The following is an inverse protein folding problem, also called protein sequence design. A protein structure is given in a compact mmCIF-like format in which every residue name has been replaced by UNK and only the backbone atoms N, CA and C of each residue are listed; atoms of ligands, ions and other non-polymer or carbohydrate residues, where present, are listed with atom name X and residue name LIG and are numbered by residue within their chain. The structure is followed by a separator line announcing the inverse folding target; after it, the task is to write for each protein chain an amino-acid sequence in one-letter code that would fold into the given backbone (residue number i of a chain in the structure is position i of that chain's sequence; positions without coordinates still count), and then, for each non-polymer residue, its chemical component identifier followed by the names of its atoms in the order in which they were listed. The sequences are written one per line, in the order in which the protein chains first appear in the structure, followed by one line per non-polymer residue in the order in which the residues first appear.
data_IF_080797811007
#
_entry.id   IF_080797811007
#
_cell.length_a   1.000
_cell.length_b   1.000
_cell.length_c   1.000
_cell.angle_alpha   90.00
_cell.angle_beta   90.00
_cell.angle_gamma   90.00
#
_symmetry.space_group_name_H-M   'P 1'
#
loop_
_entity.id
_entity.type
_entity.pdbx_description
1 polymer ?
#
# COMPACT_ATOMS: atom_id res chain seq x y z
N UNK A 1 -9.55 33.60 -116.28
CA UNK A 1 -9.08 32.18 -115.77
C UNK A 1 -9.53 32.66 -113.94
N UNK A 2 -9.98 31.64 -113.19
CA UNK A 2 -9.59 30.26 -112.34
C UNK A 2 -9.46 31.60 -110.48
N UNK A 3 -9.90 31.15 -109.71
CA UNK A 3 -10.21 29.88 -108.84
C UNK A 3 -10.21 30.50 -107.54
N UNK A 4 -11.33 30.35 -106.64
CA UNK A 4 -11.49 29.14 -105.83
C UNK A 4 -11.02 29.42 -104.41
N UNK A 5 -11.76 29.12 -103.09
CA UNK A 5 -11.57 28.49 -102.13
C UNK A 5 -11.85 29.88 -100.61
N UNK A 6 -12.21 29.29 -99.54
CA UNK A 6 -13.15 28.51 -99.35
C UNK A 6 -13.55 29.09 -97.64
N UNK A 7 -14.93 28.65 -97.73
CA UNK A 7 -14.99 28.14 -96.45
C UNK A 7 -14.07 27.85 -95.02
N UNK A 8 -14.12 28.48 -93.58
CA UNK A 8 -13.95 27.69 -92.90
C UNK A 8 -13.71 28.65 -91.71
N UNK A 9 -14.95 28.58 -90.78
CA UNK A 9 -14.69 29.76 -89.44
C UNK A 9 -16.01 29.28 -89.11
N UNK A 10 -15.91 28.07 -88.50
CA UNK A 10 -17.17 27.33 -87.78
C UNK A 10 -15.90 26.10 -86.85
N UNK A 11 -14.81 26.09 -86.06
CA UNK A 11 -14.47 25.24 -85.68
C UNK A 11 -13.21 26.04 -83.92
N UNK A 12 -13.87 26.77 -83.29
CA UNK A 12 -13.58 27.45 -82.24
C UNK A 12 -14.26 27.48 -81.07
N UNK A 13 -15.08 26.71 -80.76
CA UNK A 13 -16.02 26.79 -79.57
C UNK A 13 -15.90 24.77 -79.29
N UNK A 14 -14.89 24.79 -78.42
CA UNK A 14 -14.73 23.23 -78.02
C UNK A 14 -13.37 22.67 -77.16
N UNK A 15 -12.82 23.46 -76.75
CA UNK A 15 -11.51 23.22 -76.35
C UNK A 15 -11.04 24.10 -74.89
N UNK A 16 -12.54 24.36 -73.61
CA UNK A 16 -11.99 25.08 -72.69
C UNK A 16 -13.04 24.97 -71.33
N UNK A 17 -13.13 23.76 -71.33
CA UNK A 17 -13.71 22.87 -69.72
C UNK A 17 -13.55 21.81 -69.66
N UNK A 18 -11.90 21.46 -69.16
CA UNK A 18 -11.50 20.91 -68.66
C UNK A 18 -10.68 21.51 -67.47
N UNK A 19 -11.74 22.07 -66.28
CA UNK A 19 -11.12 22.65 -65.21
C UNK A 19 -10.65 20.80 -64.33
N UNK A 20 -9.56 20.53 -64.09
CA UNK A 20 -9.04 19.70 -63.05
C UNK A 20 -9.09 20.26 -62.24
N UNK A 21 -9.94 20.57 -60.83
CA UNK A 21 -9.88 20.72 -59.80
C UNK A 21 -8.95 19.38 -59.54
N UNK A 22 -7.50 19.30 -59.08
CA UNK A 22 -6.58 18.80 -58.25
C UNK A 22 -7.55 19.18 -57.06
N UNK A 23 -8.45 18.20 -56.29
CA UNK A 23 -9.34 18.05 -55.06
C UNK A 23 -7.57 17.53 -54.33
N UNK A 24 -7.08 18.65 -53.71
CA UNK A 24 -6.02 17.90 -52.76
C UNK A 24 -6.52 17.10 -51.38
N UNK A 25 -6.69 16.29 -51.08
CA UNK A 25 -6.84 15.41 -49.86
C UNK A 25 -5.78 15.63 -49.06
N UNK A 26 -7.02 16.81 -47.87
CA UNK A 26 -5.94 17.20 -46.59
C UNK A 26 -5.92 15.98 -45.54
N UNK A 27 -4.69 15.96 -45.32
CA UNK A 27 -4.23 15.03 -44.79
C UNK A 27 -5.09 14.49 -43.68
N UNK A 28 -5.85 13.19 -43.21
CA UNK A 28 -6.48 12.78 -42.00
C UNK A 28 -5.45 13.33 -41.18
N UNK A 29 -6.15 14.14 -40.04
CA UNK A 29 -5.80 14.49 -38.90
C UNK A 29 -5.69 12.52 -37.74
N UNK A 30 -4.78 12.64 -36.81
CA UNK A 30 -4.53 11.78 -36.34
C UNK A 30 -6.02 11.31 -35.11
N UNK A 31 -6.77 10.42 -35.62
CA UNK A 31 -8.06 10.21 -35.30
C UNK A 31 -8.27 9.04 -33.98
N UNK A 32 -6.47 8.90 -33.63
CA UNK A 32 -6.15 8.06 -32.23
C UNK A 32 -5.80 8.74 -31.20
N UNK A 33 -6.68 9.58 -31.28
CA UNK A 33 -6.26 10.83 -29.85
C UNK A 33 -7.32 11.27 -28.96
N UNK A 34 -6.45 10.86 -27.76
CA UNK A 34 -7.64 11.89 -26.27
C UNK A 34 -7.22 13.37 -26.40
N UNK A 35 -8.79 13.33 -26.63
CA UNK A 35 -8.86 14.95 -26.39
C UNK A 35 -9.37 15.68 -25.25
N UNK A 36 -9.95 14.97 -24.62
CA UNK A 36 -9.82 15.52 -23.28
C UNK A 36 -9.89 14.49 -22.51
N UNK A 37 -9.29 14.69 -20.87
CA UNK A 37 -9.52 13.88 -19.60
C UNK A 37 -10.07 14.16 -18.44
N UNK A 38 -11.02 13.54 -17.64
CA UNK A 38 -11.47 14.84 -16.68
C UNK A 38 -11.55 13.71 -15.49
N UNK A 39 -11.32 14.33 -13.86
CA UNK A 39 -11.62 13.67 -13.12
C UNK A 39 -13.30 13.98 -12.34
N UNK A 40 -13.93 12.95 -12.26
CA UNK A 40 -15.62 13.75 -11.99
C UNK A 40 -15.91 13.51 -10.79
N UNK A 41 -15.50 12.86 -9.92
CA UNK A 41 -16.02 11.84 -8.66
C UNK A 41 -15.18 13.41 -7.42
N UNK A 42 -15.86 14.29 -7.88
CA UNK A 42 -15.53 15.93 -7.38
C UNK A 42 -16.78 16.13 -5.99
N UNK A 43 -16.88 16.71 -5.06
CA UNK A 43 -18.33 17.92 -4.26
C UNK A 43 -18.01 18.59 -5.71
N UNK A 44 -19.97 18.88 -5.74
CA UNK A 44 -20.14 19.87 -5.97
C UNK A 44 -20.06 20.23 -7.64
N UNK A 45 -19.56 19.21 -8.45
CA UNK A 45 -19.73 18.79 -9.69
C UNK A 45 -18.74 19.52 -10.03
N UNK A 46 -17.48 19.60 -9.70
CA UNK A 46 -16.24 20.03 -10.10
C UNK A 46 -15.70 18.78 -10.56
N UNK A 47 -14.85 19.46 -11.26
CA UNK A 47 -13.65 18.44 -12.48
C UNK A 47 -12.21 18.89 -12.46
N UNK A 48 -11.33 18.22 -12.40
CA UNK A 48 -9.58 18.06 -12.83
C UNK A 48 -9.91 17.76 -14.25
N UNK A 49 -8.82 18.82 -14.64
CA UNK A 49 -9.07 18.38 -15.94
C UNK A 49 -7.57 18.16 -16.32
N UNK A 50 -7.07 16.67 -17.04
CA UNK A 50 -5.81 16.14 -17.15
C UNK A 50 -5.56 16.59 -18.47
N UNK A 51 -3.71 17.39 -17.94
CA UNK A 51 -2.98 17.65 -19.09
C UNK A 51 -2.87 16.36 -20.43
N UNK A 52 -3.41 16.49 -21.75
CA UNK A 52 -2.81 15.74 -22.32
C UNK A 52 -1.81 16.23 -23.49
N UNK A 53 -0.85 15.48 -23.45
CA UNK A 53 0.48 15.11 -24.61
C UNK A 53 0.37 14.39 -25.45
N UNK A 54 -0.26 14.88 -26.27
CA UNK A 54 -0.63 13.96 -27.92
C UNK A 54 0.99 13.23 -28.44
N UNK A 55 2.00 14.04 -28.53
CA UNK A 55 3.63 13.37 -28.60
C UNK A 55 4.07 12.83 -28.15
N UNK A 56 3.98 12.74 -26.52
CA UNK A 56 5.05 12.03 -25.56
C UNK A 56 3.37 11.01 -25.56
N UNK A 57 2.51 11.00 -25.77
CA UNK A 57 1.14 9.81 -25.63
C UNK A 57 1.04 9.94 -23.54
N UNK A 58 1.28 11.02 -23.27
CA UNK A 58 1.07 11.41 -21.71
C UNK A 58 -0.30 11.83 -21.46
N UNK A 59 -0.92 11.64 -20.22
CA UNK A 59 -2.09 12.32 -19.44
C UNK A 59 -1.51 12.54 -17.99
N UNK A 60 -1.20 13.75 -17.57
CA UNK A 60 -1.04 14.47 -16.29
C UNK A 60 -2.41 15.22 -15.39
N UNK A 61 -2.63 14.27 -14.77
CA UNK A 61 -3.51 14.71 -13.72
C UNK A 61 -3.19 15.61 -12.50
N UNK A 62 -3.15 16.68 -12.19
CA UNK A 62 -2.17 17.49 -10.92
C UNK A 62 -4.11 17.40 -10.34
N UNK A 63 -3.57 16.67 -9.05
CA UNK A 63 -4.75 16.30 -7.87
C UNK A 63 -4.19 17.44 -7.16
N UNK A 64 -5.50 18.62 -6.40
CA UNK A 64 -5.13 19.05 -5.12
C UNK A 64 -5.21 18.82 -3.84
N UNK A 65 -4.47 18.40 -3.17
CA UNK A 65 -3.79 18.36 -1.85
C UNK A 65 -5.58 17.63 -0.94
N UNK A 66 -6.27 19.05 -1.00
CA UNK A 66 -7.14 19.33 -0.12
C UNK A 66 -8.54 18.03 -0.49
N UNK A 67 -8.42 17.69 -1.77
CA UNK A 67 -9.73 16.54 -1.84
C UNK A 67 -9.63 15.38 -0.98
N UNK A 68 -7.99 14.94 -0.72
CA UNK A 68 -8.05 13.60 0.15
C UNK A 68 -8.07 11.98 -1.14
N UNK A 69 -8.08 12.37 -2.45
CA UNK A 69 -8.90 11.69 -3.05
C UNK A 69 -7.95 10.14 -2.88
N UNK A 70 -9.23 8.92 -2.77
CA UNK A 70 -8.16 7.60 -2.52
C UNK A 70 -8.27 7.10 -4.22
N UNK A 71 -9.54 7.51 -4.71
CA UNK A 71 -9.32 7.31 -6.52
C UNK A 71 -10.08 8.17 -7.09
N UNK A 72 -9.96 7.97 -8.42
CA UNK A 72 -10.44 9.26 -9.16
C UNK A 72 -10.94 8.06 -10.36
N UNK A 73 -12.19 8.88 -10.62
CA UNK A 73 -13.28 8.91 -12.11
C UNK A 73 -13.06 9.32 -13.13
N UNK A 74 -12.47 8.44 -14.06
CA UNK A 74 -12.11 9.43 -15.09
C UNK A 74 -13.24 9.58 -16.07
N UNK A 75 -13.34 10.41 -16.65
CA UNK A 75 -14.08 10.84 -17.84
C UNK A 75 -13.24 10.93 -19.81
N UNK A 76 -13.20 10.49 -20.42
CA UNK A 76 -12.25 10.74 -21.77
C UNK A 76 -13.29 10.63 -22.89
N UNK A 77 -12.78 11.92 -23.42
CA UNK A 77 -13.05 12.00 -24.67
C UNK A 77 -12.13 11.64 -25.76
N UNK A 78 -12.32 11.31 -26.96
CA UNK A 78 -11.61 10.78 -27.79
C UNK A 78 -12.10 11.53 -29.21
N UNK A 79 -10.52 11.23 -30.44
CA UNK A 79 -11.51 11.70 -31.45
C UNK A 79 -12.99 11.41 -32.15
N UNK A 80 -13.27 11.65 -33.26
CA UNK A 80 -14.50 11.67 -33.75
C UNK A 80 -14.20 10.19 -34.43
N UNK A 81 -15.26 9.22 -33.83
CA UNK A 81 -15.13 7.74 -34.80
C UNK A 81 -14.29 6.56 -33.80
N UNK A 82 -13.75 7.20 -32.62
CA UNK A 82 -12.63 6.88 -32.14
C UNK A 82 -13.30 6.07 -30.91
N UNK A 83 -12.83 5.12 -30.09
CA UNK A 83 -12.88 4.24 -28.98
C UNK A 83 -12.26 3.87 -28.00
N UNK A 84 -12.47 3.88 -26.70
CA UNK A 84 -11.31 3.60 -25.88
C UNK A 84 -10.88 1.98 -25.45
N UNK A 85 -10.45 1.10 -26.02
CA UNK A 85 -10.31 0.28 -25.86
C UNK A 85 -10.54 -0.82 -24.68
N UNK A 86 -10.55 -0.48 -23.44
CA UNK A 86 -10.83 -1.02 -22.18
C UNK A 86 -12.03 -0.64 -21.64
N UNK A 87 -12.43 -1.03 -20.57
CA UNK A 87 -13.31 0.08 -19.49
C UNK A 87 -12.50 0.60 -19.15
N UNK A 88 -13.25 1.87 -18.95
CA UNK A 88 -13.18 2.96 -17.65
C UNK A 88 -13.33 2.85 -16.19
N UNK A 89 -12.52 2.40 -15.69
CA UNK A 89 -12.62 2.00 -14.31
C UNK A 89 -12.05 3.29 -13.35
N UNK A 90 -12.42 3.09 -12.11
CA UNK A 90 -11.85 4.19 -11.27
C UNK A 90 -10.54 3.59 -10.92
N UNK A 91 -9.57 4.75 -10.49
CA UNK A 91 -8.46 4.69 -11.03
C UNK A 91 -7.86 5.14 -9.24
N UNK A 92 -6.68 4.28 -8.58
CA UNK A 92 -6.50 4.28 -7.31
C UNK A 92 -5.44 5.58 -7.77
N UNK A 93 -5.55 6.33 -6.94
CA UNK A 93 -4.79 7.58 -7.12
C UNK A 93 -3.07 7.20 -6.57
N UNK A 94 -2.49 6.61 -6.28
CA UNK A 94 -1.31 5.63 -6.14
C UNK A 94 -0.53 4.93 -6.88
N UNK A 95 -1.74 4.62 -8.23
CA UNK A 95 -1.41 3.51 -8.93
C UNK A 95 -0.31 4.00 -10.02
N UNK A 96 0.75 3.44 -10.79
CA UNK A 96 1.97 4.21 -11.56
C UNK A 96 1.61 3.43 -12.82
N UNK A 97 1.36 2.58 -13.22
CA UNK A 97 0.87 1.88 -14.39
C UNK A 97 -0.32 2.29 -15.36
N UNK A 98 -1.37 2.64 -14.94
CA UNK A 98 -2.20 2.99 -15.68
C UNK A 98 -2.14 3.31 -16.63
N UNK A 99 -2.88 2.83 -18.08
CA UNK A 99 -2.65 2.99 -19.40
C UNK A 99 -4.26 3.40 -20.05
N UNK A 100 -4.09 3.94 -21.46
CA UNK A 100 -5.86 4.21 -21.77
C UNK A 100 -4.83 3.90 -23.30
N UNK A 101 -5.65 3.36 -24.13
CA UNK A 101 -6.02 2.29 -25.79
C UNK A 101 -6.88 3.58 -26.32
N UNK A 102 -6.33 4.37 -27.25
CA UNK A 102 -7.54 4.75 -28.09
C UNK A 102 -7.51 4.49 -29.24
N UNK A 103 -8.87 3.37 -30.09
CA UNK A 103 -8.47 2.86 -31.45
C UNK A 103 -9.47 3.97 -32.32
N UNK A 104 -8.84 4.01 -33.56
CA UNK A 104 -9.26 4.85 -34.18
C UNK A 104 -10.46 3.92 -35.48
N UNK A 105 -11.33 4.92 -35.78
CA UNK A 105 -12.36 4.20 -36.64
C UNK A 105 -11.70 3.36 -38.04
N UNK A 106 -10.50 3.77 -38.61
CA UNK A 106 -9.53 3.13 -39.55
C UNK A 106 -8.45 1.78 -38.40
N UNK A 107 -9.23 1.63 -37.27
CA UNK A 107 -8.25 0.70 -36.76
C UNK A 107 -6.71 0.64 -36.31
N UNK A 108 -6.23 1.99 -36.67
CA UNK A 108 -4.77 2.11 -35.72
C UNK A 108 -5.46 2.46 -34.16
N UNK A 109 -4.37 2.45 -33.48
CA UNK A 109 -4.25 2.43 -31.88
C UNK A 109 -2.98 3.29 -31.47
N UNK A 110 -3.43 3.92 -30.70
CA UNK A 110 -2.65 5.11 -29.54
C UNK A 110 -2.68 4.63 -27.80
N UNK A 111 -1.35 4.39 -27.33
CA UNK A 111 -1.51 4.05 -25.86
C UNK A 111 -1.00 5.36 -25.05
N UNK A 112 -1.78 5.69 -24.04
CA UNK A 112 -1.53 6.94 -23.39
C UNK A 112 -1.24 6.17 -22.02
N UNK A 113 -0.16 6.69 -21.35
CA UNK A 113 0.37 6.48 -19.89
C UNK A 113 -0.26 7.43 -19.23
N UNK A 114 -1.13 7.31 -17.89
CA UNK A 114 -1.85 8.34 -16.73
C UNK A 114 -0.58 8.63 -15.89
N UNK A 115 -0.39 9.81 -15.50
CA UNK A 115 0.53 10.44 -14.47
C UNK A 115 -0.11 11.02 -13.74
N UNK A 116 -0.23 10.68 -12.30
CA UNK A 116 -1.47 11.02 -11.00
C UNK A 116 -0.74 12.13 -10.35
N UNK A 117 -0.14 13.53 -9.90
CA UNK A 117 0.24 13.99 -9.53
C UNK A 117 -0.01 15.08 -8.39
N UNK A 118 0.06 14.71 -7.28
CA UNK A 118 -0.66 15.09 -6.11
C UNK A 118 0.02 16.40 -5.95
N UNK A 119 -0.48 17.35 -5.51
CA UNK A 119 0.14 19.45 -5.34
C UNK A 119 0.68 19.04 -4.04
N UNK A 120 1.83 19.76 -3.74
CA UNK A 120 2.05 19.34 -1.97
C UNK A 120 1.26 20.84 -1.20
N UNK A 121 0.75 20.49 0.15
CA UNK A 121 0.56 21.21 1.12
C UNK A 121 1.12 22.49 1.45
N UNK A 122 0.85 23.48 1.31
CA UNK A 122 1.70 24.91 1.68
C UNK A 122 2.48 24.70 3.12
N UNK A 123 2.34 24.12 3.65
CA UNK A 123 3.47 23.82 4.88
C UNK A 123 2.91 22.36 5.39
N UNK A 124 3.96 22.12 6.26
CA UNK A 124 3.16 20.83 7.07
C UNK A 124 4.45 20.80 8.38
N UNK A 125 3.37 20.62 9.99
CA UNK A 125 3.66 20.17 11.16
C UNK A 125 3.06 18.91 11.34
N UNK A 126 4.42 18.40 12.45
CA UNK A 126 3.27 17.02 13.22
C UNK A 126 4.37 16.88 14.12
N UNK A 127 3.43 16.27 15.37
CA UNK A 127 4.28 15.94 16.61
C UNK A 127 3.84 15.10 16.94
N UNK A 128 4.16 14.29 18.09
CA UNK A 128 3.19 13.16 18.75
C UNK A 128 1.92 13.59 19.90
N UNK A 129 0.66 13.09 19.41
CA UNK A 129 -0.27 13.51 20.51
C UNK A 129 0.08 13.63 21.35
N UNK A 130 0.68 12.91 22.49
CA UNK A 130 1.11 12.77 23.72
C UNK A 130 2.96 12.16 23.82
N UNK A 131 3.90 13.20 24.97
CA UNK A 131 5.07 12.93 23.86
C UNK A 131 5.79 13.09 25.41
N UNK A 132 5.33 11.99 26.73
CA UNK A 132 5.86 11.52 27.84
C UNK A 132 6.71 10.52 27.76
N UNK A 133 7.95 10.77 28.63
CA UNK A 133 9.12 9.84 28.34
C UNK A 133 8.40 8.34 28.46
N UNK A 134 7.27 7.75 29.31
CA UNK A 134 6.88 6.48 29.27
C UNK A 134 5.55 6.01 27.88
N UNK A 135 5.20 7.40 27.32
CA UNK A 135 4.70 6.79 26.01
C UNK A 135 5.17 6.17 24.90
N UNK A 136 6.41 7.04 24.93
CA UNK A 136 7.54 7.53 23.68
C UNK A 136 8.40 5.80 24.23
N UNK A 137 8.61 5.44 25.15
CA UNK A 137 9.17 3.94 25.37
C UNK A 137 8.42 2.91 24.64
N UNK A 138 8.98 2.58 23.96
CA UNK A 138 8.16 1.30 23.17
C UNK A 138 8.79 -0.04 23.11
N UNK A 139 8.38 -0.39 22.35
CA UNK A 139 9.07 -2.47 21.96
C UNK A 139 8.35 -2.73 20.68
N UNK A 140 9.38 -3.55 20.21
CA UNK A 140 8.61 -4.31 18.98
C UNK A 140 7.39 -4.95 18.85
N UNK A 141 6.96 -4.73 17.64
CA UNK A 141 5.41 -5.60 17.85
C UNK A 141 4.24 -4.02 18.39
N UNK A 142 4.45 -3.14 18.91
CA UNK A 142 3.88 -2.16 20.00
C UNK A 142 3.42 -1.28 18.76
N UNK A 143 2.17 -1.09 18.74
CA UNK A 143 1.39 0.51 17.97
C UNK A 143 2.68 1.81 18.26
N UNK A 144 2.86 2.28 17.04
CA UNK A 144 3.15 3.68 17.29
C UNK A 144 2.32 4.92 17.62
N UNK A 145 2.25 5.74 18.76
CA UNK A 145 2.17 6.52 19.08
C UNK A 145 1.30 7.20 18.10
N UNK A 146 -0.01 7.94 18.87
CA UNK A 146 -1.08 9.03 17.84
C UNK A 146 -0.13 9.75 17.30
N UNK A 147 -0.10 10.71 15.92
CA UNK A 147 1.04 11.52 15.57
C UNK A 147 -0.33 12.84 15.13
N UNK A 148 -0.09 13.77 15.98
CA UNK A 148 -1.26 15.13 15.45
C UNK A 148 0.08 15.69 14.22
N UNK A 149 -0.91 16.21 13.07
CA UNK A 149 -0.41 17.20 12.28
C UNK A 149 -1.29 18.20 11.35
N UNK A 150 -1.04 19.19 10.97
CA UNK A 150 -1.05 19.92 9.18
C UNK A 150 -1.09 18.94 7.99
N UNK A 151 -1.75 17.81 8.23
CA UNK A 151 -1.56 16.91 6.80
C UNK A 151 -2.55 17.74 5.81
N UNK A 152 -3.74 18.09 6.29
CA UNK A 152 -4.69 18.76 5.11
C UNK A 152 -5.43 17.85 4.13
N UNK A 153 -5.63 16.86 4.10
CA UNK A 153 -6.01 15.48 3.69
C UNK A 153 -6.28 14.26 4.82
N UNK A 154 -7.71 13.53 4.19
CA UNK A 154 -7.25 12.38 5.33
C UNK A 154 -6.67 10.96 4.71
N UNK A 155 -6.55 10.94 3.40
CA UNK A 155 -6.55 9.64 2.40
C UNK A 155 -4.66 9.49 3.43
N UNK A 156 -4.43 8.20 4.31
CA UNK A 156 -3.40 7.79 5.10
C UNK A 156 -2.19 7.27 4.18
N UNK A 157 -2.66 6.74 2.95
CA UNK A 157 -1.35 5.94 1.75
C UNK A 157 -0.59 7.30 1.15
N UNK A 158 -1.05 8.75 1.18
CA UNK A 158 0.19 9.73 0.83
C UNK A 158 0.97 10.36 1.85
N UNK A 159 0.98 9.87 3.44
CA UNK A 159 1.88 9.35 4.41
C UNK A 159 2.69 8.18 4.96
N UNK A 160 4.00 9.01 4.84
CA UNK A 160 4.93 7.90 5.19
C UNK A 160 5.48 7.90 6.18
N UNK A 161 5.96 6.95 7.17
CA UNK A 161 6.86 6.84 8.69
C UNK A 161 7.98 6.24 8.68
N UNK A 162 9.34 7.05 8.46
CA UNK A 162 10.18 5.99 8.89
C UNK A 162 11.01 6.23 10.36
N UNK A 163 11.52 4.97 11.23
CA UNK A 163 12.34 5.28 11.74
C UNK A 163 13.33 5.31 11.62
N UNK A 164 14.71 5.82 12.42
CA UNK A 164 16.16 6.02 11.98
C UNK A 164 16.63 6.18 13.69
N UNK A 165 17.55 5.09 13.74
CA UNK A 165 18.21 4.65 14.77
C UNK A 165 19.18 5.86 15.00
N UNK A 166 19.54 6.64 15.71
CA UNK A 166 20.09 7.28 16.09
C UNK A 166 21.19 7.26 16.05
N UNK A 167 21.73 6.35 16.59
CA UNK A 167 23.49 5.73 16.76
C UNK A 167 23.63 4.99 15.07
N UNK A 168 23.36 4.13 14.90
CA UNK A 168 23.71 3.15 13.42
C UNK A 168 23.14 4.13 12.10
N UNK A 169 22.15 5.22 12.20
CA UNK A 169 21.74 5.29 11.26
C UNK A 169 20.92 4.82 10.17
N UNK A 170 20.62 3.64 10.72
CA UNK A 170 19.60 2.56 10.18
C UNK A 170 18.44 3.14 9.95
N UNK A 171 17.62 3.02 8.76
CA UNK A 171 16.51 3.66 8.39
C UNK A 171 15.65 2.36 8.30
N UNK A 172 14.40 2.27 8.74
CA UNK A 172 13.15 1.59 9.13
C UNK A 172 12.12 2.22 8.23
N UNK A 173 11.12 1.60 7.27
CA UNK A 173 10.12 2.01 6.92
C UNK A 173 9.20 1.23 7.44
N UNK A 174 8.20 2.06 8.23
CA UNK A 174 7.04 1.85 9.19
C UNK A 174 5.83 1.14 8.04
N UNK A 175 4.68 0.41 7.77
CA UNK A 175 3.79 0.16 7.04
C UNK A 175 3.29 1.05 6.74
N UNK A 176 2.71 1.17 5.82
CA UNK A 176 1.44 2.80 5.58
C UNK A 176 0.12 2.70 6.62
N UNK A 177 0.51 3.44 7.17
CA UNK A 177 -0.75 4.10 8.37
C UNK A 177 -1.80 3.84 7.72
N UNK A 178 -3.36 2.72 8.45
CA UNK A 178 -4.18 3.17 7.97
C UNK A 178 -5.55 3.81 8.65
N UNK A 179 -5.15 5.09 8.97
CA UNK A 179 -5.91 5.81 9.40
C UNK A 179 -5.35 7.01 9.92
N UNK A 180 -5.84 8.88 9.17
CA UNK A 180 -6.18 9.56 9.04
C UNK A 180 -6.82 10.72 9.13
N UNK A 181 -7.50 10.96 10.42
CA UNK A 181 -8.89 11.47 10.50
C UNK A 181 -8.78 13.05 10.90
N UNK A 182 -9.49 13.50 10.95
CA UNK A 182 -9.80 14.64 11.73
C UNK A 182 -10.40 15.03 12.86
N UNK A 183 -9.92 15.32 13.65
CA UNK A 183 -10.16 15.34 15.55
C UNK A 183 -10.43 16.54 15.80
N UNK A 184 -11.36 17.02 16.99
CA UNK A 184 -10.77 18.69 17.47
C UNK A 184 -10.16 19.66 16.91
N UNK A 185 -10.13 19.66 15.50
CA UNK A 185 -9.26 21.35 14.58
C UNK A 185 -7.97 20.39 14.37
N UNK A 186 -7.75 19.27 14.56
CA UNK A 186 -6.53 18.35 13.92
C UNK A 186 -6.58 17.43 13.50
N UNK A 187 -5.87 16.78 12.38
CA UNK A 187 -5.25 15.43 11.93
C UNK A 187 -4.79 14.75 12.70
N UNK A 188 -5.36 13.63 12.89
CA UNK A 188 -4.51 12.34 13.62
C UNK A 188 -4.49 11.49 12.75
N UNK A 189 -3.18 11.07 13.03
CA UNK A 189 -2.44 9.62 12.12
C UNK A 189 -2.34 8.77 13.06
N UNK A 190 -2.79 7.61 12.99
CA UNK A 190 -3.07 6.63 13.78
C UNK A 190 -2.66 4.79 12.93
N UNK A 191 -2.27 4.06 13.62
CA UNK A 191 -2.53 2.32 13.08
C UNK A 191 -3.42 1.93 14.24
N UNK A 192 -4.78 1.70 13.41
CA UNK A 192 -5.82 1.05 13.99
C UNK A 192 -5.53 -0.34 13.92
N UNK A 193 -6.54 -1.56 14.95
CA UNK A 193 -5.91 -2.69 14.89
C UNK A 193 -5.34 -3.34 15.33
N UNK A 194 -5.13 -4.52 15.52
CA UNK A 194 -4.02 -5.26 16.52
C UNK A 194 -3.37 -6.40 15.67
N UNK A 195 -2.93 -5.98 14.34
CA UNK A 195 -2.51 -6.44 13.21
C UNK A 195 -1.38 -6.29 13.23
N UNK A 196 -0.25 -7.32 13.24
CA UNK A 196 1.44 -7.10 13.65
C UNK A 196 2.12 -6.16 12.09
N UNK A 197 1.19 -6.44 11.24
CA UNK A 197 1.71 -5.47 9.75
C UNK A 197 1.35 -4.35 10.09
N UNK A 198 0.46 -3.87 11.44
CA UNK A 198 0.70 -2.26 11.63
C UNK A 198 1.05 -1.87 13.00
N UNK A 199 2.25 -2.24 12.91
CA UNK A 199 3.15 -2.86 14.10
C UNK A 199 4.21 -2.12 13.96
N UNK A 200 5.39 -1.56 14.95
CA UNK A 200 6.78 -1.58 15.43
C UNK A 200 7.64 -2.98 14.56
N UNK A 201 8.22 -2.57 13.72
CA UNK A 201 8.64 -4.26 13.22
C UNK A 201 9.14 -4.72 13.92
N UNK A 202 9.01 -6.39 14.06
CA UNK A 202 9.23 -7.60 15.21
C UNK A 202 10.82 -7.57 15.10
N UNK A 203 11.65 -7.10 14.36
CA UNK A 203 13.43 -7.44 14.12
C UNK A 203 13.85 -6.08 14.91
N UNK A 204 12.91 -4.84 14.57
CA UNK A 204 14.02 -3.83 15.15
C UNK A 204 14.60 -4.25 16.35
N UNK A 205 15.86 -3.38 16.74
CA UNK A 205 16.74 -3.38 17.40
C UNK A 205 16.39 -2.39 18.53
N UNK A 206 16.86 -2.76 19.76
CA UNK A 206 16.70 -1.56 20.83
C UNK A 206 17.79 -0.49 20.68
N UNK A 207 16.84 0.65 20.61
CA UNK A 207 17.88 1.95 20.58
C UNK A 207 16.93 3.26 20.90
N UNK A 208 17.46 4.46 20.53
CA UNK A 208 17.06 5.71 19.96
C UNK A 208 16.05 6.27 18.55
N UNK A 209 15.28 6.20 18.15
CA UNK A 209 14.84 6.61 16.95
C UNK A 209 14.53 7.82 17.22
N UNK A 210 14.91 8.75 15.73
CA UNK A 210 14.14 9.76 15.13
C UNK A 210 13.12 9.19 14.56
N UNK A 211 11.93 10.08 14.65
CA UNK A 211 10.82 9.68 13.64
C UNK A 211 10.08 10.39 12.15
N UNK A 212 10.68 10.42 11.37
CA UNK A 212 10.47 11.05 9.66
C UNK A 212 9.14 10.42 9.27
N UNK A 213 8.26 11.55 8.96
CA UNK A 213 7.01 12.05 8.63
C UNK A 213 7.30 12.62 7.00
N UNK A 214 6.31 11.89 6.40
CA UNK A 214 6.63 12.24 4.40
C UNK A 214 4.74 12.57 4.95
N UNK A 215 4.72 13.63 3.98
CA UNK A 215 3.38 14.41 3.08
C UNK A 215 3.24 14.94 2.41
N UNK A 216 3.08 14.28 1.50
CA UNK A 216 2.80 15.37 0.08
C UNK A 216 3.65 16.13 -0.51
N UNK A 217 5.66 15.76 -0.36
CA UNK A 217 6.34 16.13 -0.67
C UNK A 217 7.05 16.89 0.34
N UNK A 218 6.47 16.95 1.41
CA UNK A 218 7.08 17.41 2.85
C UNK A 218 7.75 16.39 3.40
N UNK A 219 8.74 16.59 4.14
CA UNK A 219 9.48 15.92 5.07
C UNK A 219 9.77 16.40 6.28
N UNK A 220 9.46 15.93 7.81
CA UNK A 220 10.10 16.41 8.69
C UNK A 220 10.42 15.36 10.15
N UNK A 221 11.47 15.62 10.62
CA UNK A 221 11.50 14.73 11.56
C UNK A 221 10.68 15.25 12.96
N UNK A 222 10.33 14.56 13.35
CA UNK A 222 9.42 14.76 14.63
C UNK A 222 10.24 15.08 16.20
N UNK A 223 9.68 16.05 16.48
CA UNK A 223 10.48 16.81 17.85
C UNK A 223 10.95 15.96 18.83
N UNK A 224 9.80 15.17 19.39
CA UNK A 224 10.61 13.88 20.04
C UNK A 224 11.02 12.25 19.54
N UNK A 225 11.84 12.09 19.98
CA UNK A 225 12.06 10.26 20.04
C UNK A 225 11.56 9.71 20.50
N UNK A 226 11.18 8.06 19.20
CA UNK A 226 10.71 7.21 20.76
C UNK A 226 12.32 6.31 21.12
N UNK A 227 12.20 5.60 22.24
CA UNK A 227 13.03 4.48 22.60
C UNK A 227 12.45 3.32 22.63
N UNK A 228 12.80 2.42 21.71
CA UNK A 228 12.91 1.40 21.58
C UNK A 228 13.46 0.14 22.43
N UNK A 229 12.94 -1.03 23.83
CA UNK A 229 13.59 -1.68 23.90
C UNK A 229 12.63 -3.30 24.23
N UNK A 230 13.60 -4.06 24.44
CA UNK A 230 13.18 -5.23 24.53
C UNK A 230 12.26 -5.38 26.29
N UNK A 231 10.97 -6.35 25.98
CA UNK A 231 9.95 -6.42 26.91
C UNK A 231 10.19 -7.54 27.55
N UNK A 232 9.65 -7.75 28.63
CA UNK A 232 9.05 -9.60 28.69
C UNK A 232 8.94 -10.15 27.23
N UNK A 233 8.79 -11.17 26.79
CA UNK A 233 8.66 -12.08 25.87
C UNK A 233 7.34 -12.79 26.46
N UNK A 234 6.66 -12.57 25.64
CA UNK A 234 5.41 -13.11 26.07
C UNK A 234 4.81 -14.03 24.42
N UNK A 235 4.10 -14.97 24.57
CA UNK A 235 3.66 -16.27 23.58
C UNK A 235 1.95 -16.30 23.45
N UNK A 236 1.19 -16.51 22.64
CA UNK A 236 -0.21 -16.87 22.51
C UNK A 236 -0.08 -18.29 22.60
N UNK A 237 -1.03 -18.98 23.12
CA UNK A 237 -1.23 -20.37 23.61
C UNK A 237 -3.11 -19.82 23.67
N UNK A 238 -3.84 -20.78 22.78
CA UNK A 238 -5.34 -21.50 23.05
C UNK A 238 -5.59 -21.42 24.39
N UNK A 239 -6.62 -21.12 24.99
CA UNK A 239 -6.82 -21.02 26.30
C UNK A 239 -8.36 -22.61 26.18
N UNK A 240 -8.86 -22.60 25.47
CA UNK A 240 -9.63 -23.53 24.90
C UNK A 240 -9.10 -24.69 25.07
N UNK A 241 -7.95 -25.63 25.59
CA UNK A 241 -7.26 -26.70 25.13
C UNK A 241 -6.25 -27.01 23.87
N UNK A 242 -5.25 -27.10 24.03
CA UNK A 242 -4.55 -27.77 22.83
C UNK A 242 -4.34 -29.07 21.93
N UNK A 243 -4.71 -29.28 20.72
CA UNK A 243 -4.63 -30.38 20.05
C UNK A 243 -3.79 -30.49 19.50
N UNK A 244 -2.62 -31.37 19.84
CA UNK A 244 -1.38 -31.91 19.21
C UNK A 244 -0.68 -33.56 18.57
N UNK A 245 -0.40 -33.24 18.00
CA UNK A 245 -0.04 -34.66 17.21
C UNK A 245 1.80 -34.61 17.65
N UNK A 246 2.18 -36.10 18.04
CA UNK A 246 3.60 -36.02 17.88
C UNK A 246 4.54 -36.23 16.75
N UNK A 247 3.66 -36.67 15.86
CA UNK A 247 4.15 -36.55 14.55
C UNK A 247 4.05 -35.22 13.66
N UNK A 248 3.69 -33.90 14.52
CA UNK A 248 3.60 -32.42 14.00
C UNK A 248 4.63 -31.66 14.87
N UNK A 249 5.04 -31.14 14.04
CA UNK A 249 5.42 -29.79 14.95
C UNK A 249 4.37 -28.67 15.45
N UNK A 250 4.60 -28.03 16.65
CA UNK A 250 3.61 -27.08 17.04
C UNK A 250 4.44 -25.54 16.50
N UNK A 251 3.67 -24.60 15.99
CA UNK A 251 3.80 -23.62 15.83
C UNK A 251 3.78 -22.71 16.44
N UNK A 252 4.45 -21.63 17.68
CA UNK A 252 3.75 -21.21 18.62
C UNK A 252 3.79 -19.43 18.00
N UNK A 253 3.24 -19.10 18.72
CA UNK A 253 3.37 -17.46 18.09
C UNK A 253 3.04 -16.41 19.20
N UNK A 254 4.38 -15.20 19.19
CA UNK A 254 4.75 -14.16 19.70
C UNK A 254 3.20 -13.90 20.34
N UNK A 255 2.92 -13.40 21.53
CA UNK A 255 2.04 -12.88 22.15
C UNK A 255 1.41 -11.34 21.15
N UNK A 256 0.84 -10.51 21.51
CA UNK A 256 0.71 -9.01 21.54
C UNK A 256 1.35 -8.30 22.21
N UNK A 257 1.97 -7.07 20.68
CA UNK A 257 2.85 -6.14 21.77
C UNK A 257 3.87 -6.93 22.10
N UNK A 258 4.15 -7.92 21.50
CA UNK A 258 5.94 -8.64 21.95
C UNK A 258 6.61 -9.23 20.59
N UNK A 259 7.82 -9.84 21.22
CA UNK A 259 8.68 -10.74 20.36
C UNK A 259 8.83 -12.02 21.18
N UNK A 260 9.44 -13.15 20.64
CA UNK A 260 10.70 -14.30 21.02
C UNK A 260 11.42 -13.45 20.65
N UNK A 261 12.26 -13.97 22.17
CA UNK A 261 13.76 -13.63 22.78
C UNK A 261 14.44 -14.83 23.07
N UNK A 262 15.66 -15.34 22.54
CA UNK A 262 16.19 -16.02 22.83
C UNK A 262 15.91 -17.60 23.61
N UNK A 263 14.51 -18.25 23.25
CA UNK A 263 13.76 -19.39 23.86
C UNK A 263 14.79 -20.24 24.66
N UNK A 264 14.76 -20.60 25.76
CA UNK A 264 15.86 -22.11 25.96
C UNK A 264 15.36 -23.24 26.47
N UNK A 265 13.94 -23.10 26.93
CA UNK A 265 13.48 -24.27 26.47
C UNK A 265 11.57 -24.28 26.93
N UNK A 266 10.84 -24.79 26.23
CA UNK A 266 9.44 -25.03 26.37
C UNK A 266 9.08 -26.53 27.09
N UNK A 267 8.48 -26.08 28.15
CA UNK A 267 7.95 -27.62 29.32
C UNK A 267 6.81 -27.82 29.19
N UNK A 268 6.21 -28.99 28.89
CA UNK A 268 4.76 -28.96 29.28
C UNK A 268 4.68 -30.52 30.59
N UNK A 269 3.75 -29.69 31.10
CA UNK A 269 3.86 -30.22 32.51
C UNK A 269 2.16 -31.21 32.06
N UNK A 270 2.11 -32.57 32.35
CA UNK A 270 0.96 -33.90 32.21
C UNK A 270 0.85 -34.55 33.39
N UNK A 271 -0.30 -34.07 34.32
CA UNK A 271 -0.56 -34.97 35.66
C UNK A 271 0.76 -34.90 36.34
N UNK A 272 1.33 -33.51 36.28
CA UNK A 272 1.88 -32.71 37.38
C UNK A 272 3.56 -33.66 37.09
N UNK A 273 3.61 -34.58 35.80
CA UNK A 273 4.98 -34.58 35.27
C UNK A 273 6.00 -33.87 34.16
N UNK A 274 6.87 -33.16 33.75
CA UNK A 274 7.59 -32.12 33.39
C UNK A 274 7.91 -33.15 32.03
N UNK A 275 7.35 -32.67 30.89
CA UNK A 275 8.29 -33.28 29.69
C UNK A 275 8.46 -31.96 28.71
N UNK A 276 10.21 -31.83 28.70
CA UNK A 276 10.76 -31.03 27.97
C UNK A 276 9.89 -31.38 26.18
N UNK A 277 9.98 -30.16 25.91
CA UNK A 277 10.02 -30.44 24.20
C UNK A 277 10.94 -29.68 23.32
N UNK A 278 11.28 -30.49 21.91
CA UNK A 278 12.31 -29.64 21.00
C UNK A 278 12.27 -28.29 20.70
N UNK A 279 12.83 -27.10 20.72
CA UNK A 279 12.99 -26.13 19.87
C UNK A 279 13.69 -25.93 19.20
N UNK A 280 13.11 -26.41 17.85
CA UNK A 280 13.68 -26.74 16.29
C UNK A 280 14.31 -25.41 16.03
N UNK A 281 13.29 -24.30 15.59
CA UNK A 281 13.81 -23.24 15.26
C UNK A 281 12.42 -21.85 15.70
N UNK A 282 13.30 -20.76 15.43
CA UNK A 282 12.32 -19.31 16.55
C UNK A 282 12.94 -18.66 15.60
N UNK A 283 11.79 -17.53 15.09
CA UNK A 283 11.89 -15.89 14.63
C UNK A 283 11.22 -14.99 15.79
N UNK A 284 11.58 -13.65 15.71
CA UNK A 284 10.78 -12.41 16.86
C UNK A 284 9.51 -12.83 16.95
N UNK A 285 8.71 -13.38 15.70
CA UNK A 285 7.47 -13.42 15.64
C UNK A 285 7.00 -14.88 15.54
N UNK A 286 7.67 -16.19 15.77
CA UNK A 286 7.34 -17.95 16.11
C UNK A 286 8.13 -18.63 16.57
N UNK A 287 7.78 -19.77 17.00
CA UNK A 287 8.70 -20.71 17.16
C UNK A 287 7.90 -22.24 17.09
N UNK A 288 8.40 -22.66 16.76
CA UNK A 288 8.31 -24.15 16.13
C UNK A 288 8.66 -25.37 17.12
N UNK A 289 8.21 -26.32 17.77
CA UNK A 289 8.58 -26.90 18.51
C UNK A 289 7.81 -28.22 18.47
N UNK A 290 9.05 -29.33 18.73
CA UNK A 290 8.43 -31.01 18.45
C UNK A 290 8.29 -31.63 19.82
N UNK A 291 7.33 -32.10 19.88
CA UNK A 291 6.76 -33.39 20.61
C UNK A 291 7.84 -34.23 20.45
N UNK A 292 7.99 -34.64 22.03
CA UNK A 292 8.87 -35.99 22.28
C UNK A 292 7.94 -37.19 21.82
N UNK A 293 8.96 -38.73 21.57
CA UNK A 293 8.66 -39.89 21.69
C UNK A 293 7.80 -39.92 23.10
N UNK A 294 8.37 -39.61 24.27
CA UNK A 294 8.19 -40.25 25.50
C UNK A 294 6.75 -39.31 25.76
N UNK A 295 6.27 -39.09 25.20
CA UNK A 295 4.89 -37.54 25.95
C UNK A 295 3.83 -38.46 25.87
N UNK A 296 3.11 -38.72 26.59
CA UNK A 296 2.06 -39.69 26.63
C UNK A 296 1.00 -39.55 25.72
N UNK A 297 -0.06 -40.00 25.46
CA UNK A 297 -1.23 -39.89 24.21
C UNK A 297 -2.20 -39.89 25.30
N UNK A 298 -3.36 -39.03 24.80
CA UNK A 298 -4.63 -39.06 25.45
C UNK A 298 -5.06 -37.54 25.98
N UNK A 299 -6.03 -36.98 26.39
CA UNK A 299 -6.54 -36.50 27.26
C UNK A 299 -6.17 -35.55 28.64
N UNK A 300 -5.81 -34.67 28.71
CA UNK A 300 -5.17 -34.38 30.06
C UNK A 300 -5.67 -33.05 30.15
N UNK A 301 -6.09 -32.95 32.03
CA UNK A 301 -6.34 -31.80 32.25
C UNK A 301 -5.77 -30.84 33.01
N UNK A 302 -6.10 -29.28 32.95
CA UNK A 302 -4.85 -28.71 33.55
C UNK A 302 -3.20 -29.06 32.99
N UNK A 303 -3.00 -28.86 32.01
CA UNK A 303 -1.81 -28.87 30.67
C UNK A 303 -1.25 -27.66 30.98
N UNK A 304 -0.13 -27.90 31.99
CA UNK A 304 0.74 -26.33 31.91
C UNK A 304 1.89 -26.47 30.87
N UNK A 305 1.92 -25.12 30.55
CA UNK A 305 3.27 -25.35 29.50
C UNK A 305 3.98 -23.80 30.04
N UNK A 306 5.38 -24.57 29.97
CA UNK A 306 6.45 -23.52 30.80
C UNK A 306 7.31 -22.88 29.35
N UNK A 307 7.45 -21.43 29.61
CA UNK A 307 8.84 -20.79 28.16
C UNK A 307 9.18 -20.41 28.99
N UNK A 308 10.94 -20.51 28.99
CA UNK A 308 11.71 -19.98 29.15
C UNK A 308 12.68 -18.97 28.64
N UNK A 309 13.03 -17.84 28.40
CA UNK A 309 14.04 -17.32 27.76
C UNK A 309 15.04 -16.91 28.57
N UNK A 310 16.07 -16.87 28.08
CA UNK A 310 17.15 -15.91 28.52
C UNK A 310 16.89 -14.84 28.94
N UNK A 311 17.49 -14.58 30.24
CA UNK A 311 17.59 -13.28 31.00
C UNK A 311 16.36 -12.72 31.38
N UNK A 312 14.53 -13.85 31.29
CA UNK A 312 13.74 -13.19 31.64
C UNK A 312 12.79 -14.25 32.48
N UNK A 313 11.87 -13.65 32.86
CA UNK A 313 10.91 -14.12 33.56
C UNK A 313 10.43 -15.64 32.42
N UNK A 314 10.46 -16.75 33.45
CA UNK A 314 9.64 -17.82 32.59
C UNK A 314 7.52 -17.74 32.78
N UNK A 315 7.60 -17.65 31.14
CA UNK A 315 6.53 -17.49 30.89
C UNK A 315 5.28 -18.53 31.30
N UNK A 316 4.28 -19.01 32.04
CA UNK A 316 3.94 -20.22 32.61
C UNK A 316 2.14 -19.78 32.09
N UNK A 317 1.46 -20.66 31.14
CA UNK A 317 -0.06 -21.20 30.84
C UNK A 317 -0.68 -21.87 31.54
N UNK A 318 -1.58 -22.21 31.96
CA UNK A 318 -2.09 -23.11 32.72
C UNK A 318 -3.49 -23.26 31.57
N UNK A 319 -3.66 -24.56 30.80
CA UNK A 319 -5.18 -24.57 30.51
C UNK A 319 -6.35 -24.87 30.95
N UNK A 320 -7.10 -24.30 31.14
CA UNK A 320 -8.57 -24.46 31.36
C UNK A 320 -9.91 -25.38 30.87
N UNK A 321 -9.68 -25.95 29.42
CA UNK A 321 -10.31 -26.58 28.99
C UNK A 321 -9.62 -28.09 28.33
N UNK A 322 -9.56 -29.33 28.42
CA UNK A 322 -8.88 -30.42 28.28
C UNK A 322 -7.63 -30.41 27.19
N UNK A 323 -6.74 -30.51 27.09
CA UNK A 323 -5.91 -30.93 25.91
C UNK A 323 -5.58 -32.60 25.72
N UNK A 324 -5.82 -32.76 23.96
CA UNK A 324 -5.40 -33.59 23.70
C UNK A 324 -4.24 -33.86 22.64
N UNK A 325 -3.53 -34.95 22.86
CA UNK A 325 -2.53 -35.21 22.25
C UNK A 325 -2.63 -36.51 21.98
N UNK A 326 -2.43 -36.50 20.34
CA UNK A 326 -2.51 -37.90 19.27
C UNK A 326 -1.23 -38.02 19.01
N UNK A 327 -0.74 -39.47 18.63
CA UNK A 327 0.17 -40.16 17.55
C UNK A 327 0.51 -39.24 16.58
N UNK A 328 -1.00 -39.20 16.10
CA UNK A 328 -0.69 -38.49 14.00
C UNK A 328 -2.26 -37.30 14.43
#
# INVERSE_FOLDING_TARGET
MKRIYSILSFLFIGLLLTRCTKTEELALLPADKILEYKVTNLPNDEVIYGAIDNEANTITVYVPYYYGLLVIDPAIKVSNGASIAEEILPVKTDEKNQTYTVKSATGTTRTYSLKIDFQSTPSFEAAFYANSPSVLALGPAMALPVINGTFMHTNPTLVGITLIHQETKERIPMPTPNSLTIGAGTYQLRYIGTERENRIPSDITPGVYDVEVTNLGHTIILPDPITITYRQPKVYINSSGLTLAKDKDWTIIAGSSSVILDPTAVIMTLDGKDYPLTIKSYTRTEMTVTLLASLPTGTFDNVKVTFQFKDWADVVFTQYMPSTITES
#
